data_IF_065053149995
#
_entry.id   IF_065053149995
#
_cell.length_a   1.000
_cell.length_b   1.000
_cell.length_c   1.000
_cell.angle_alpha   90.00
_cell.angle_beta   90.00
_cell.angle_gamma   90.00
#
_symmetry.space_group_name_H-M   'P 1'
#
loop_
_entity.id
_entity.type
_entity.pdbx_description
1 polymer ?
#
# COMPACT_ATOMS: atom_id res chain seq x y z
N UNK A 1 -20.42 -17.89 -43.81
CA UNK A 1 -20.50 -17.69 -42.09
C UNK A 1 -19.28 -16.68 -42.21
N UNK A 2 -19.06 -15.60 -41.22
CA UNK A 2 -17.94 -15.10 -40.73
C UNK A 2 -17.31 -15.58 -39.51
N UNK A 3 -16.04 -16.12 -39.88
CA UNK A 3 -15.75 -16.77 -38.61
C UNK A 3 -15.35 -15.60 -37.35
N UNK A 4 -16.19 -15.64 -36.07
CA UNK A 4 -15.52 -14.72 -35.07
C UNK A 4 -14.84 -15.24 -34.10
N UNK A 5 -14.12 -16.16 -34.36
CA UNK A 5 -13.49 -17.12 -33.11
C UNK A 5 -11.98 -15.80 -33.08
N UNK A 6 -12.06 -15.35 -31.44
CA UNK A 6 -10.88 -15.02 -30.93
C UNK A 6 -9.28 -15.47 -31.72
N UNK A 7 -9.13 -14.17 -31.87
CA UNK A 7 -7.19 -14.37 -32.17
C UNK A 7 -6.44 -14.29 -30.61
N UNK A 8 -5.84 -15.29 -30.46
CA UNK A 8 -4.75 -15.59 -29.18
C UNK A 8 -3.49 -15.37 -29.53
N UNK A 9 -2.84 -15.64 -30.93
CA UNK A 9 -1.76 -15.37 -31.15
C UNK A 9 -1.54 -14.44 -32.34
N UNK A 10 -0.13 -13.65 -32.62
CA UNK A 10 -0.52 -13.40 -33.76
C UNK A 10 -0.23 -14.30 -34.92
N UNK A 11 -0.86 -13.47 -36.19
CA UNK A 11 -1.18 -14.15 -37.37
C UNK A 11 -0.88 -13.45 -38.77
N UNK A 12 -0.65 -14.17 -39.65
CA UNK A 12 -0.57 -13.12 -41.21
C UNK A 12 -1.65 -13.55 -42.06
N UNK A 13 -2.60 -13.01 -42.07
CA UNK A 13 -3.51 -12.93 -43.36
C UNK A 13 -3.78 -12.56 -44.55
N UNK A 14 -3.18 -13.06 -45.50
CA UNK A 14 -2.82 -12.70 -46.74
C UNK A 14 -4.09 -13.31 -47.62
N UNK A 15 -4.59 -12.31 -48.84
CA UNK A 15 -5.56 -12.22 -49.49
C UNK A 15 -5.34 -11.65 -51.33
N UNK A 16 -5.58 -12.38 -52.11
CA UNK A 16 -4.92 -12.08 -53.11
C UNK A 16 -6.36 -11.59 -54.54
N UNK A 17 -5.95 -9.96 -54.59
CA UNK A 17 -7.05 -9.51 -55.42
C UNK A 17 -6.83 -9.52 -56.94
N UNK A 18 -7.35 -9.84 -57.97
CA UNK A 18 -7.22 -9.51 -59.27
C UNK A 18 -8.05 -8.15 -59.64
N UNK A 19 -7.44 -7.97 -60.73
CA UNK A 19 -7.71 -6.80 -61.82
C UNK A 19 -8.97 -6.72 -62.13
N UNK A 20 -10.28 -6.39 -62.49
CA UNK A 20 -11.51 -6.89 -63.77
C UNK A 20 -11.27 -6.52 -65.00
N UNK A 21 -10.08 -5.63 -65.37
CA UNK A 21 -9.53 -4.70 -66.38
C UNK A 21 -8.53 -4.95 -66.52
N UNK A 22 -7.49 -6.03 -65.91
CA UNK A 22 -6.39 -5.96 -66.61
C UNK A 22 -5.93 -7.89 -65.90
N UNK A 23 -4.68 -8.11 -66.37
CA UNK A 23 -4.05 -9.60 -66.05
C UNK A 23 -3.61 -9.27 -64.71
N UNK A 24 -3.43 -8.55 -64.03
CA UNK A 24 -2.82 -7.86 -62.54
C UNK A 24 -3.06 -8.93 -61.63
N UNK A 25 -2.56 -9.54 -60.92
CA UNK A 25 -2.83 -10.00 -59.73
C UNK A 25 -2.04 -9.58 -58.35
N UNK A 26 -2.28 -9.43 -56.93
CA UNK A 26 -1.91 -8.55 -56.10
C UNK A 26 -2.27 -9.70 -54.87
N UNK A 27 -1.16 -9.71 -54.38
CA UNK A 27 -1.04 -10.18 -52.82
C UNK A 27 -1.24 -9.36 -51.78
N UNK A 28 -2.09 -9.07 -51.10
CA UNK A 28 -1.89 -7.97 -50.01
C UNK A 28 -1.74 -8.95 -48.53
N UNK A 29 -0.86 -8.59 -47.45
CA UNK A 29 -0.89 -9.52 -46.73
C UNK A 29 -0.51 -8.41 -45.44
N UNK A 30 -1.69 -8.96 -44.40
CA UNK A 30 -1.52 -8.01 -43.17
C UNK A 30 -1.23 -8.90 -41.79
N UNK A 31 0.12 -7.85 -41.19
CA UNK A 31 -0.25 -8.61 -39.52
C UNK A 31 -1.03 -8.59 -38.52
N UNK A 32 -1.49 -9.16 -37.80
CA UNK A 32 -2.50 -9.17 -36.55
C UNK A 32 -1.67 -9.72 -35.58
N UNK A 33 -1.40 -8.44 -34.95
CA UNK A 33 -0.44 -8.78 -33.45
C UNK A 33 -1.88 -8.70 -32.39
N UNK A 34 -1.76 -10.17 -31.61
CA UNK A 34 -1.90 -10.13 -30.73
C UNK A 34 -1.68 -9.94 -29.66
N UNK A 35 -2.01 -8.29 -29.45
CA UNK A 35 -1.31 -7.59 -28.12
C UNK A 35 -2.22 -8.21 -27.06
N UNK A 36 -2.75 -9.03 -25.81
CA UNK A 36 -3.17 -8.93 -24.81
C UNK A 36 -3.02 -7.71 -24.27
N UNK A 37 -2.73 -6.33 -24.45
CA UNK A 37 -2.84 -5.21 -24.00
C UNK A 37 -2.98 -5.33 -22.03
N UNK A 38 -1.80 -6.26 -21.84
CA UNK A 38 -1.47 -6.50 -20.37
C UNK A 38 -1.15 -4.90 -20.05
N UNK A 39 -1.96 -4.43 -19.26
CA UNK A 39 -2.53 -3.15 -18.48
C UNK A 39 -2.14 -4.25 -16.97
N UNK A 40 -1.00 -3.78 -16.57
CA UNK A 40 -0.80 -4.39 -15.42
C UNK A 40 -1.13 -3.46 -14.65
N UNK A 41 -2.07 -4.03 -13.43
CA UNK A 41 -2.77 -3.02 -13.00
C UNK A 41 -1.89 -1.82 -11.78
N UNK A 42 -2.04 -0.77 -12.43
CA UNK A 42 -0.66 0.00 -10.71
C UNK A 42 -0.56 -1.06 -9.86
N UNK A 43 0.17 -0.94 -9.20
CA UNK A 43 0.34 -1.86 -7.76
C UNK A 43 -0.55 -0.80 -6.46
N UNK A 44 -1.30 -1.54 -5.67
CA UNK A 44 -2.31 -0.24 -4.76
C UNK A 44 -1.20 0.25 -4.16
N UNK A 45 -1.69 1.68 -3.73
CA UNK A 45 -0.57 2.33 -3.30
C UNK A 45 -0.02 2.05 -1.52
N UNK A 46 0.87 1.55 -1.07
CA UNK A 46 1.36 1.19 -0.34
C UNK A 46 0.71 1.98 1.01
N UNK A 47 0.10 1.78 2.56
CA UNK A 47 -0.19 2.59 3.17
C UNK A 47 0.69 3.36 3.76
N UNK A 48 0.31 4.50 3.73
CA UNK A 48 0.84 5.50 4.77
C UNK A 48 1.42 5.15 6.20
N UNK A 49 3.19 5.02 6.00
CA UNK A 49 3.32 4.49 7.53
C UNK A 49 2.71 5.43 8.89
N UNK A 50 2.09 4.59 9.48
CA UNK A 50 1.33 5.63 11.17
C UNK A 50 2.91 6.25 11.38
N UNK A 51 1.84 7.62 11.89
CA UNK A 51 2.92 8.81 12.42
C UNK A 51 3.64 7.83 13.78
N UNK A 52 5.15 8.24 13.55
CA UNK A 52 6.03 7.78 14.59
C UNK A 52 5.63 8.96 15.95
N UNK A 53 5.19 8.39 17.26
CA UNK A 53 5.05 9.37 18.14
C UNK A 53 6.23 9.98 18.45
N UNK A 54 6.31 11.42 18.66
CA UNK A 54 6.89 12.18 19.01
C UNK A 54 8.12 12.01 19.93
N UNK A 55 9.04 11.90 19.91
CA UNK A 55 10.35 11.10 20.99
C UNK A 55 9.99 11.78 22.30
N UNK A 56 9.11 11.65 22.99
CA UNK A 56 9.10 11.89 24.59
C UNK A 56 7.42 12.26 24.99
N UNK A 57 6.71 12.05 23.55
CA UNK A 57 5.03 12.07 24.28
C UNK A 57 4.94 10.38 24.75
N UNK A 58 3.75 10.56 25.37
CA UNK A 58 3.48 9.73 25.65
C UNK A 58 1.92 8.91 24.59
N UNK A 59 2.37 7.62 24.43
CA UNK A 59 1.87 6.66 23.12
C UNK A 59 1.26 5.53 23.72
N UNK A 60 0.25 5.23 23.40
CA UNK A 60 -0.57 3.99 24.15
C UNK A 60 -0.14 2.51 23.90
N UNK A 61 0.26 2.55 22.74
CA UNK A 61 0.87 1.23 21.82
C UNK A 61 2.33 1.49 22.07
N UNK A 62 3.53 2.08 22.55
CA UNK A 62 4.24 1.65 23.18
C UNK A 62 4.72 1.34 24.67
N UNK A 63 6.12 0.25 24.43
CA UNK A 63 6.42 0.21 25.91
C UNK A 63 7.66 0.96 26.44
N UNK A 64 7.48 1.04 27.58
CA UNK A 64 8.16 2.01 28.29
C UNK A 64 9.06 1.47 29.11
N UNK A 65 10.40 1.68 29.67
CA UNK A 65 11.30 1.39 30.53
C UNK A 65 11.50 2.02 31.91
N UNK A 66 11.87 1.06 33.02
CA UNK A 66 11.74 1.70 33.86
C UNK A 66 12.91 3.12 33.72
N UNK A 67 12.32 4.30 34.42
CA UNK A 67 13.16 5.68 34.18
C UNK A 67 12.81 6.12 33.09
N UNK A 68 11.94 5.78 32.09
CA UNK A 68 11.71 6.60 31.27
C UNK A 68 10.81 8.01 31.22
N UNK A 69 10.53 8.78 30.82
CA UNK A 69 10.13 9.91 30.91
C UNK A 69 9.29 10.29 29.71
N UNK A 70 7.69 10.48 29.39
CA UNK A 70 6.98 10.62 28.79
C UNK A 70 5.67 11.92 29.02
N UNK A 71 5.44 12.53 27.99
CA UNK A 71 4.59 13.79 28.30
C UNK A 71 3.23 13.85 27.68
N UNK A 72 2.45 13.77 29.11
CA UNK A 72 0.91 13.21 28.55
C UNK A 72 0.49 14.88 29.26
N UNK A 73 -1.12 15.19 29.17
CA UNK A 73 -1.46 16.66 29.16
C UNK A 73 -0.71 17.27 29.59
N UNK A 74 0.25 17.65 28.98
CA UNK A 74 1.00 18.94 29.27
C UNK A 74 2.04 18.81 30.76
N UNK A 75 2.19 17.43 31.14
CA UNK A 75 2.83 17.22 32.48
C UNK A 75 3.88 15.87 31.93
N UNK A 76 4.79 16.08 32.94
CA UNK A 76 5.61 15.09 32.52
C UNK A 76 5.76 13.25 33.26
N UNK A 77 5.89 12.26 33.17
CA UNK A 77 5.61 11.03 34.11
C UNK A 77 6.93 10.21 33.99
N UNK A 78 7.02 9.69 34.56
CA UNK A 78 8.25 9.03 34.87
C UNK A 78 7.98 7.34 35.00
N UNK A 79 8.07 6.56 33.72
CA UNK A 79 7.75 5.37 34.52
C UNK A 79 8.76 4.07 35.79
N UNK A 80 7.98 3.96 36.60
CA UNK A 80 8.76 2.98 37.52
C UNK A 80 9.68 2.00 37.12
N UNK A 81 9.06 1.61 36.07
CA UNK A 81 9.28 0.33 35.63
C UNK A 81 8.92 -0.07 34.49
N UNK A 82 8.82 -1.97 33.56
CA UNK A 82 8.40 -1.70 32.70
C UNK A 82 7.09 -1.66 32.63
N UNK A 83 6.58 -0.86 31.92
CA UNK A 83 4.83 -0.84 31.26
C UNK A 83 5.05 -0.92 29.83
N UNK A 84 4.02 -2.01 29.37
CA UNK A 84 3.18 -1.09 28.11
C UNK A 84 2.29 -0.17 28.13
N UNK A 85 2.12 0.44 27.26
CA UNK A 85 1.41 1.79 27.12
C UNK A 85 -0.45 1.25 27.33
N UNK A 86 -1.20 2.06 27.24
CA UNK A 86 -2.45 1.72 26.87
C UNK A 86 -3.81 2.81 28.36
N UNK A 87 -3.58 2.19 29.29
CA UNK A 87 -3.98 3.61 29.88
C UNK A 87 -3.18 4.73 29.72
N UNK A 88 -3.57 5.33 30.76
CA UNK A 88 -2.44 7.08 30.39
C UNK A 88 -1.81 7.27 31.73
N UNK A 89 -1.05 7.88 31.73
CA UNK A 89 0.03 8.01 32.90
C UNK A 89 -0.90 8.92 34.32
N UNK A 90 -1.73 9.74 33.41
CA UNK A 90 -3.03 10.32 34.50
C UNK A 90 -3.65 9.79 35.68
N UNK A 91 -4.36 9.34 34.59
CA UNK A 91 -5.32 8.28 35.28
C UNK A 91 -4.71 6.76 35.74
N UNK A 92 -3.47 6.27 35.59
CA UNK A 92 -3.36 5.28 36.20
C UNK A 92 -2.49 5.97 37.45
N UNK A 93 -2.01 7.16 37.75
CA UNK A 93 -1.70 8.09 39.08
C UNK A 93 -3.27 8.66 39.82
N UNK A 94 -4.03 8.84 38.94
CA UNK A 94 -4.85 8.73 39.84
C UNK A 94 -5.28 7.73 40.46
N UNK A 95 -5.67 6.45 39.95
CA UNK A 95 -6.19 5.39 40.62
C UNK A 95 -4.91 4.52 41.68
N UNK A 96 -3.94 5.26 41.47
CA UNK A 96 -3.02 4.50 42.24
C UNK A 96 -1.53 4.91 42.19
N UNK A 97 -1.64 6.04 43.39
CA UNK A 97 -0.35 6.93 43.60
C UNK A 97 1.41 6.30 43.80
N UNK A 98 1.14 5.17 43.84
CA UNK A 98 2.46 4.28 43.88
C UNK A 98 2.43 3.20 42.96
N UNK A 99 1.83 3.98 41.54
CA UNK A 99 1.96 3.22 40.50
C UNK A 99 2.63 2.96 40.03
N UNK A 100 2.98 2.08 38.35
CA UNK A 100 3.74 2.65 37.14
C UNK A 100 4.24 3.41 37.04
N UNK A 101 3.37 4.97 36.73
CA UNK A 101 3.94 6.25 36.38
C UNK A 101 3.88 7.24 37.60
N UNK A 102 4.67 8.05 37.65
CA UNK A 102 5.08 9.14 38.83
C UNK A 102 4.96 10.72 37.57
N UNK A 103 4.92 11.90 38.32
CA UNK A 103 5.08 13.35 37.99
C UNK A 103 6.69 13.57 38.12
N UNK A 104 6.90 13.44 37.27
CA UNK A 104 8.62 14.25 36.88
C UNK A 104 8.44 15.54 36.93
N UNK A 105 9.35 15.60 37.93
CA UNK A 105 9.86 17.57 38.25
C UNK A 105 10.77 17.83 37.07
#
# INVERSE_FOLDING_TARGET
>A
MVDTTLITANETLSFIASSIESESVETFTFEVIADDGGVTPDPDPTPDPDPTPDPGSWDSSATYLGGEIVTYSNQSWKAQGWVQGGTNPEATYENDKWGVWRPAN
#
